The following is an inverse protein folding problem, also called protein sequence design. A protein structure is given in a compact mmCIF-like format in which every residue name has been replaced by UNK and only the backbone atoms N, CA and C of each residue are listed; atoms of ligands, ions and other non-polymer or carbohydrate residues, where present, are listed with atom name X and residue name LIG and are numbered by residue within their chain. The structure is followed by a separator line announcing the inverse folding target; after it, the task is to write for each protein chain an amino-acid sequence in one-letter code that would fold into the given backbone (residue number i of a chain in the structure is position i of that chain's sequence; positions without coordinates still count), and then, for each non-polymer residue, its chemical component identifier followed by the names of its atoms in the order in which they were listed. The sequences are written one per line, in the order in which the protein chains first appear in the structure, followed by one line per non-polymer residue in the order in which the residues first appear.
data_IF_380163364459
#
_entry.id   IF_380163364459
#
_cell.length_a   1.000
_cell.length_b   1.000
_cell.length_c   1.000
_cell.angle_alpha   90.00
_cell.angle_beta   90.00
_cell.angle_gamma   90.00
#
_symmetry.space_group_name_H-M   'P 1'
#
loop_
_entity.id
_entity.type
_entity.pdbx_description
1 polymer ?
#
# COMPACT_ATOMS: atom_id res chain seq x y z
N UNK A 1 23.49 -1.14 7.62
CA UNK A 1 22.46 -1.63 7.77
C UNK A 1 21.49 -2.22 6.62
N UNK A 2 20.61 -3.45 7.32
CA UNK A 2 20.09 -3.96 6.50
C UNK A 2 17.99 -3.41 7.08
N UNK A 3 17.77 -3.82 5.59
CA UNK A 3 16.06 -3.29 5.77
C UNK A 3 15.06 -4.23 6.56
N UNK A 4 15.69 -5.41 6.37
CA UNK A 4 14.76 -6.11 7.05
C UNK A 4 14.84 -6.35 8.83
N UNK A 5 15.80 -5.58 9.14
CA UNK A 5 15.79 -5.13 10.21
C UNK A 5 14.60 -4.49 10.97
N UNK A 6 14.03 -4.80 12.19
CA UNK A 6 12.68 -4.14 12.75
C UNK A 6 12.85 -3.12 12.90
N UNK A 7 14.00 -2.38 13.76
CA UNK A 7 14.96 -0.63 13.77
C UNK A 7 14.75 0.09 12.64
N UNK A 8 14.77 -0.47 11.77
CA UNK A 8 14.49 -0.09 9.79
C UNK A 8 13.42 0.28 9.46
N UNK A 9 12.69 -0.40 10.24
CA UNK A 9 11.08 -0.52 9.60
C UNK A 9 10.43 1.07 9.94
N UNK A 10 9.71 1.11 8.85
CA UNK A 10 9.33 2.67 8.92
C UNK A 10 7.52 2.20 9.43
N UNK A 11 7.09 3.52 10.09
CA UNK A 11 5.26 3.45 10.08
C UNK A 11 4.98 3.76 8.82
N UNK A 12 3.59 3.20 8.37
CA UNK A 12 2.49 4.00 7.33
C UNK A 12 0.77 3.82 7.99
N UNK A 13 0.66 5.09 7.90
CA UNK A 13 -0.55 4.91 8.06
C UNK A 13 -1.70 5.78 7.39
N UNK A 14 -2.93 5.06 6.90
CA UNK A 14 -3.69 5.58 6.13
C UNK A 14 -5.09 5.81 6.36
N UNK A 15 -6.06 7.10 5.55
CA UNK A 15 -7.02 7.09 6.70
C UNK A 15 -8.03 7.93 5.26
N UNK A 16 -9.02 7.37 4.95
CA UNK A 16 -9.82 7.89 3.59
C UNK A 16 -11.07 6.81 2.87
N UNK A 17 -11.71 7.60 2.11
CA UNK A 17 -12.53 6.48 1.64
C UNK A 17 -12.21 5.36 1.21
N UNK A 18 -11.42 5.24 0.47
CA UNK A 18 -10.49 4.04 0.25
C UNK A 18 -10.01 3.10 0.21
N UNK A 19 -10.14 3.17 1.83
CA UNK A 19 -9.46 2.45 2.90
C UNK A 19 -10.30 1.72 3.76
N UNK A 20 -10.19 0.65 4.33
CA UNK A 20 -11.01 0.06 5.11
C UNK A 20 -11.12 0.82 6.88
N UNK A 21 -11.80 0.68 7.28
CA UNK A 21 -11.99 1.20 8.39
C UNK A 21 -11.58 -0.22 9.36
N UNK A 22 -10.95 0.88 10.83
CA UNK A 22 -10.15 -0.52 11.42
C UNK A 22 -9.44 -2.03 11.17
N UNK A 23 -8.64 -1.37 10.33
CA UNK A 23 -7.76 -2.86 9.11
C UNK A 23 -6.78 -2.42 9.68
N UNK A 24 -5.75 -3.32 9.89
CA UNK A 24 -4.19 -3.45 10.53
C UNK A 24 -3.49 -4.72 9.03
N UNK A 25 -2.96 -3.76 7.97
CA UNK A 25 -2.60 -4.56 7.19
C UNK A 25 -0.85 -5.29 7.93
N UNK A 26 -0.86 -6.75 7.44
CA UNK A 26 0.65 -7.25 7.54
C UNK A 26 1.79 -6.09 7.34
N UNK A 27 2.89 -6.55 7.54
CA UNK A 27 4.04 -5.70 7.19
C UNK A 27 4.47 -5.57 5.74
N UNK A 28 4.74 -5.05 4.84
CA UNK A 28 4.44 -4.87 3.40
C UNK A 28 5.85 -3.69 2.91
N UNK A 29 6.28 -3.92 1.65
CA UNK A 29 7.31 -3.36 1.34
C UNK A 29 7.10 -1.75 0.82
N UNK A 30 7.77 -0.64 0.96
CA UNK A 30 7.24 0.62 0.54
C UNK A 30 7.27 1.04 -1.24
N UNK A 31 8.14 0.32 -1.99
CA UNK A 31 7.68 -0.15 -3.13
C UNK A 31 6.43 -0.25 -3.52
N UNK A 32 5.43 -0.51 -2.91
CA UNK A 32 4.02 -0.66 -3.51
C UNK A 32 3.42 0.32 -2.93
N UNK A 33 3.87 1.80 -2.88
CA UNK A 33 3.24 2.26 -1.94
C UNK A 33 2.94 3.38 -3.38
N UNK A 34 3.47 3.44 -5.00
CA UNK A 34 3.40 3.88 -5.91
C UNK A 34 2.34 3.59 -6.21
N UNK A 35 2.43 2.01 -6.49
CA UNK A 35 1.04 1.02 -7.21
C UNK A 35 -0.50 1.50 -6.25
N UNK A 36 -0.33 1.43 -5.11
CA UNK A 36 -1.39 2.02 -4.14
C UNK A 36 -2.25 3.24 -4.61
N UNK A 37 -1.10 4.49 -4.47
CA UNK A 37 -1.39 5.63 -4.94
C UNK A 37 -2.17 5.65 -6.44
N UNK A 38 -1.27 5.00 -7.28
CA UNK A 38 -2.06 5.00 -8.81
C UNK A 38 -3.50 4.67 -9.29
N UNK A 39 -3.24 3.37 -8.01
CA UNK A 39 -4.93 2.69 -8.22
C UNK A 39 -5.87 3.57 -7.70
N UNK A 40 -5.86 3.95 -6.21
CA UNK A 40 -6.79 5.01 -5.44
C UNK A 40 -6.72 6.36 -6.76
N UNK A 41 -6.05 6.68 -7.27
CA UNK A 41 -6.07 8.22 -7.97
C UNK A 41 -6.99 7.67 -9.24
N UNK A 42 -7.37 6.45 -9.73
CA UNK A 42 -7.21 6.08 -11.32
C UNK A 42 -6.72 6.59 -12.06
N UNK A 43 -5.43 6.05 -12.10
CA UNK A 43 -4.10 6.23 -12.47
C UNK A 43 -4.05 4.98 -13.81
N UNK A 44 -3.05 5.10 -15.00
CA UNK A 44 -2.49 4.28 -14.80
C UNK A 44 -1.31 4.13 -14.45
N UNK A 45 -0.10 3.15 -14.05
CA UNK A 45 0.34 2.94 -13.49
C UNK A 45 1.35 3.13 -14.38
N UNK A 46 2.93 3.32 -14.06
CA UNK A 46 4.38 2.97 -14.77
C UNK A 46 4.71 1.74 -14.74
N UNK A 47 5.67 0.85 -15.10
CA UNK A 47 6.52 -0.47 -14.99
C UNK A 47 7.28 -0.30 -13.66
N UNK A 48 6.82 -0.45 -12.71
CA UNK A 48 7.12 -1.14 -11.02
C UNK A 48 7.75 -1.82 -10.75
N UNK A 49 8.69 -2.22 -9.55
CA UNK A 49 8.46 -3.30 -8.96
C UNK A 49 7.86 -3.60 -8.00
N UNK A 50 6.49 -2.66 -7.55
CA UNK A 50 5.45 -2.94 -6.72
C UNK A 50 4.40 -3.69 -7.30
N UNK A 51 3.75 -4.49 -6.67
CA UNK A 51 2.48 -5.37 -6.82
C UNK A 51 1.13 -4.83 -5.95
N UNK A 52 0.03 -5.05 -6.63
CA UNK A 52 -1.03 -4.33 -6.23
C UNK A 52 -1.63 -5.21 -5.16
N UNK A 53 -1.49 -6.30 -5.54
CA UNK A 53 -1.74 -7.87 -4.59
C UNK A 53 -1.25 -7.45 -3.28
N UNK A 54 0.02 -6.90 -3.19
CA UNK A 54 0.91 -6.78 -1.80
C UNK A 54 0.30 -6.10 -0.81
N UNK A 55 -0.98 -4.74 -1.22
CA UNK A 55 -1.48 -3.88 -0.81
C UNK A 55 -3.00 -3.76 -0.81
N UNK A 56 -3.69 -4.62 -2.18
CA UNK A 56 -4.92 -4.12 -2.17
C UNK A 56 -5.85 -4.49 -1.04
N UNK A 57 -5.35 -5.69 0.01
CA UNK A 57 -6.34 -5.83 0.52
C UNK A 57 -6.71 -4.83 1.98
N UNK A 58 -6.04 -3.97 1.95
CA UNK A 58 -6.74 -2.45 3.06
C UNK A 58 -7.51 -1.83 2.18
N UNK A 59 -8.02 -1.75 1.03
CA UNK A 59 -8.95 -0.92 0.18
C UNK A 59 -10.03 -1.84 0.08
N UNK A 60 -10.89 -0.48 0.33
CA UNK A 60 -12.36 -1.12 -0.15
C UNK A 60 -12.84 -1.95 -1.36
N UNK A 61 -13.86 -2.27 -1.47
CA UNK A 61 -14.10 -3.07 -2.53
C UNK A 61 -14.62 -2.82 -3.98
N UNK A 62 -15.03 -1.49 -3.59
CA UNK A 62 -15.71 -0.39 -4.53
C UNK A 62 -14.83 1.05 -5.25
N UNK A 63 -13.51 0.78 -5.75
CA UNK A 63 -13.17 1.37 -6.24
C UNK A 63 -13.81 0.56 -8.03
N UNK A 64 -14.56 0.74 -8.92
CA UNK A 64 -14.61 0.80 -10.00
C UNK A 64 -14.38 2.09 -11.15
#
# INVERSE_FOLDING_TARGET
YDNDLKDMHAIFYAAGPAFKSDYVHPTFENVNLYILMAHILDLSPASTDGSLSNVEQMLKENQK
#
